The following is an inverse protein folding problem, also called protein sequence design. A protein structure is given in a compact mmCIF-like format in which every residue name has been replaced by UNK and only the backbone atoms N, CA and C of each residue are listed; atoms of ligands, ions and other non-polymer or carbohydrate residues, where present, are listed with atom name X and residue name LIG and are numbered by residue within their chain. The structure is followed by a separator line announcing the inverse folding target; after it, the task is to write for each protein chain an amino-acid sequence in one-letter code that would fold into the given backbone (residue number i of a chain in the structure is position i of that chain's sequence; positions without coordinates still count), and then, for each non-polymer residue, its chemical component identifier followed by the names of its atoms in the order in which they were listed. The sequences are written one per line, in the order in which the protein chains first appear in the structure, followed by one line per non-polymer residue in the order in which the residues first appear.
data_IF_311363631761
#
_entry.id   IF_311363631761
#
_cell.length_a   1.000
_cell.length_b   1.000
_cell.length_c   1.000
_cell.angle_alpha   90.00
_cell.angle_beta   90.00
_cell.angle_gamma   90.00
#
_symmetry.space_group_name_H-M   'P 1'
#
loop_
_entity.id
_entity.type
_entity.pdbx_description
1 polymer ?
#
# COMPACT_ATOMS: atom_id res chain seq x y z
N UNK A 1 -16.47 -4.99 -7.65
CA UNK A 1 -15.23 -4.34 -7.82
C UNK A 1 -14.19 -5.74 -8.36
N UNK A 2 -13.92 -5.65 -9.44
CA UNK A 2 -12.72 -7.40 -10.12
C UNK A 2 -10.90 -6.56 -9.89
N UNK A 3 -10.06 -7.52 -9.48
CA UNK A 3 -8.56 -7.53 -9.46
C UNK A 3 -8.51 -6.47 -11.11
N UNK A 4 -9.02 -6.75 -12.24
CA UNK A 4 -8.52 -5.66 -13.58
C UNK A 4 -9.00 -3.91 -13.45
N UNK A 5 -10.39 -3.90 -12.73
CA UNK A 5 -10.75 -2.48 -12.74
C UNK A 5 -9.76 -2.00 -11.46
N UNK A 6 -9.26 -2.41 -10.51
CA UNK A 6 -8.00 -1.46 -9.39
C UNK A 6 -6.53 -1.36 -10.37
N UNK A 7 -6.22 -2.43 -10.96
CA UNK A 7 -5.33 -2.39 -12.24
C UNK A 7 -5.57 -1.26 -13.05
N UNK A 8 -6.60 -0.80 -13.48
CA UNK A 8 -6.92 0.01 -14.69
C UNK A 8 -6.94 1.26 -14.01
N UNK A 9 -7.27 1.56 -12.46
CA UNK A 9 -7.37 2.66 -12.23
C UNK A 9 -6.17 3.29 -11.45
N UNK A 10 -5.02 2.18 -10.81
CA UNK A 10 -3.71 2.21 -10.75
C UNK A 10 -2.97 3.29 -11.68
N UNK A 11 -3.57 2.51 -12.96
CA UNK A 11 -2.69 3.13 -13.99
C UNK A 11 -3.12 4.02 -14.21
N UNK A 12 -3.94 4.80 -14.27
CA UNK A 12 -4.36 5.80 -14.45
C UNK A 12 -3.93 7.08 -13.87
N UNK A 13 -3.73 6.32 -12.44
CA UNK A 13 -3.75 6.98 -11.70
C UNK A 13 -1.62 7.36 -11.94
N UNK A 14 -1.08 6.54 -12.59
CA UNK A 14 0.51 6.66 -13.18
C UNK A 14 0.75 6.82 -14.57
N UNK A 15 -0.41 6.46 -15.22
CA UNK A 15 0.30 7.92 -16.42
C UNK A 15 0.06 9.10 -16.42
N UNK A 16 -0.37 9.86 -15.58
CA UNK A 16 -0.04 11.23 -15.17
C UNK A 16 1.17 11.46 -14.85
N UNK A 17 1.94 10.45 -14.84
CA UNK A 17 3.24 10.42 -14.06
C UNK A 17 4.30 9.94 -14.65
N UNK A 18 4.72 9.93 -15.96
CA UNK A 18 5.80 9.11 -17.12
C UNK A 18 6.81 8.29 -16.33
N UNK A 19 7.33 9.16 -14.59
CA UNK A 19 8.58 8.64 -13.75
C UNK A 19 7.97 7.10 -13.21
N UNK A 20 7.13 6.79 -12.93
CA UNK A 20 6.46 5.30 -12.53
C UNK A 20 6.54 4.18 -13.19
N UNK A 21 7.52 3.47 -12.94
CA UNK A 21 8.29 1.76 -13.25
C UNK A 21 7.09 1.13 -11.91
N UNK A 22 6.51 -0.11 -13.25
CA UNK A 22 6.00 -1.17 -12.51
C UNK A 22 7.11 -2.28 -12.61
N UNK A 23 7.87 -2.23 -10.71
CA UNK A 23 8.31 -3.06 -10.18
C UNK A 23 8.35 -4.85 -10.44
N UNK A 24 6.56 -4.99 -10.14
CA UNK A 24 6.29 -6.18 -10.43
C UNK A 24 5.04 -5.92 -10.39
N UNK A 25 4.43 -7.22 -11.13
CA UNK A 25 2.72 -7.12 -11.18
C UNK A 25 2.40 -9.20 -11.13
N UNK A 26 1.78 -9.45 -10.53
CA UNK A 26 0.95 -10.69 -10.27
C UNK A 26 -0.62 -10.79 -10.32
N UNK A 27 -1.16 -10.64 -11.30
CA UNK A 27 -2.32 -10.79 -12.15
C UNK A 27 -2.94 -11.52 -11.92
N UNK A 28 -4.00 -12.64 -11.60
CA UNK A 28 -5.27 -13.42 -11.69
C UNK A 28 -6.46 -13.36 -11.37
N UNK A 29 -7.42 -13.99 -11.96
CA UNK A 29 -8.75 -13.80 -11.51
C UNK A 29 -8.82 -13.58 -10.14
N UNK A 30 -8.20 -14.31 -9.21
CA UNK A 30 -8.22 -14.58 -8.20
C UNK A 30 -7.23 -13.48 -7.20
N UNK A 31 -6.03 -13.09 -7.29
CA UNK A 31 -5.17 -12.83 -6.63
C UNK A 31 -4.66 -11.43 -7.75
N UNK A 32 -4.40 -10.30 -6.92
CA UNK A 32 -3.49 -9.10 -7.37
C UNK A 32 -2.66 -8.75 -6.41
N UNK A 33 -1.44 -8.94 -7.18
CA UNK A 33 -0.55 -8.40 -6.57
C UNK A 33 0.69 -7.45 -7.29
N UNK A 34 0.72 -5.77 -7.17
CA UNK A 34 1.08 -4.62 -7.91
C UNK A 34 1.92 -3.96 -7.13
N UNK A 35 3.37 -3.76 -7.49
CA UNK A 35 4.41 -2.79 -6.95
C UNK A 35 4.83 -1.97 -7.94
N UNK A 36 5.16 -0.67 -7.36
CA UNK A 36 5.19 0.17 -8.36
C UNK A 36 6.02 1.06 -7.88
N UNK A 37 6.95 1.90 -8.64
CA UNK A 37 7.87 2.72 -7.24
C UNK A 37 7.97 3.67 -9.09
N UNK A 38 8.52 5.15 -7.97
CA UNK A 38 9.33 6.17 -9.13
C UNK A 38 10.31 6.28 -8.69
N UNK A 39 11.39 6.11 -9.55
CA UNK A 39 12.88 6.13 -9.81
C UNK A 39 12.77 7.78 -9.66
N UNK A 40 12.65 8.81 -10.27
CA UNK A 40 12.67 10.17 -9.76
C UNK A 40 12.65 10.81 -8.39
N UNK A 41 11.41 10.33 -8.33
CA UNK A 41 11.02 9.60 -5.82
C UNK A 41 12.23 9.49 -5.40
N UNK A 42 13.64 9.99 -5.04
CA UNK A 42 14.11 9.30 -4.70
C UNK A 42 14.75 10.65 -3.16
N UNK A 43 15.64 9.69 -2.46
CA UNK A 43 16.28 10.34 -1.74
C UNK A 43 17.07 9.25 -0.42
N UNK A 44 18.63 9.56 0.37
CA UNK A 44 19.52 8.86 0.79
C UNK A 44 19.07 9.56 2.32
N UNK A 45 19.00 7.73 2.58
CA UNK A 45 18.94 8.06 4.52
C UNK A 45 20.02 8.02 5.35
N UNK A 46 21.11 7.64 4.45
CA UNK A 46 22.70 7.29 4.68
C UNK A 46 23.62 7.38 3.47
N UNK A 47 24.69 7.76 3.68
CA UNK A 47 25.82 8.04 2.87
C UNK A 47 25.57 6.36 1.79
N UNK A 48 25.56 6.82 0.81
CA UNK A 48 25.29 5.24 -0.42
C UNK A 48 24.03 4.41 0.35
N UNK A 49 22.77 4.85 0.93
CA UNK A 49 21.67 4.63 1.24
C UNK A 49 20.64 4.75 0.27
N UNK A 50 20.22 4.64 -1.22
CA UNK A 50 18.90 5.26 -1.88
C UNK A 50 18.22 4.64 -1.58
N UNK A 51 16.61 5.13 -1.13
CA UNK A 51 15.49 4.84 -1.29
C UNK A 51 14.61 5.45 -2.79
N UNK A 52 13.69 4.78 -2.82
CA UNK A 52 12.46 5.15 -3.54
C UNK A 52 11.25 5.35 -2.81
N UNK A 53 10.77 5.98 -3.70
CA UNK A 53 8.77 5.93 -3.35
C UNK A 53 8.05 5.38 -3.88
N UNK A 54 7.24 4.29 -3.52
CA UNK A 54 6.28 3.52 -4.32
C UNK A 54 5.21 3.10 -3.45
N UNK A 55 4.21 2.23 -4.45
CA UNK A 55 3.11 1.55 -3.83
C UNK A 55 2.89 0.22 -3.78
N UNK A 56 1.95 -0.69 -3.31
CA UNK A 56 2.22 -1.78 -3.26
C UNK A 56 0.31 -2.11 -3.25
N UNK A 57 0.05 -2.84 -4.40
CA UNK A 57 -1.71 -2.81 -4.13
C UNK A 57 -1.72 -4.61 -4.33
N UNK A 58 -2.71 -4.93 -3.43
CA UNK A 58 -2.93 -6.12 -2.99
C UNK A 58 -3.97 -6.78 -2.96
N UNK A 59 -4.71 -7.35 -3.60
CA UNK A 59 -5.85 -8.08 -3.54
C UNK A 59 -6.12 -9.82 -3.65
N UNK A 60 -6.98 -10.35 -2.86
CA UNK A 60 -7.16 -11.68 -2.95
C UNK A 60 -8.63 -12.38 -3.01
N UNK A 61 -9.33 -12.45 -3.97
CA UNK A 61 -10.61 -12.78 -3.90
C UNK A 61 -10.82 -14.40 -3.60
N UNK A 62 -9.96 -15.55 -3.11
CA UNK A 62 -10.29 -16.58 -2.75
C UNK A 62 -10.38 -17.07 -0.74
N UNK A 63 -10.10 -15.68 -0.54
CA UNK A 63 -9.67 -15.94 0.71
C UNK A 63 -9.57 -15.33 1.69
N UNK A 64 -10.34 -14.44 2.66
CA UNK A 64 -10.36 -13.78 3.98
C UNK A 64 -9.61 -12.37 3.77
N UNK A 65 -9.35 -12.14 2.52
CA UNK A 65 -8.26 -10.81 2.72
C UNK A 65 -8.80 -9.93 1.86
N UNK A 66 -8.59 -8.81 2.61
CA UNK A 66 -8.92 -7.41 1.93
C UNK A 66 -8.20 -7.20 0.80
N UNK A 67 -8.17 -6.03 0.24
CA UNK A 67 -7.92 -5.27 -0.57
C UNK A 67 -7.03 -4.35 0.05
N UNK A 68 -5.99 -4.49 -0.18
CA UNK A 68 -5.08 -3.12 0.40
C UNK A 68 -3.93 -2.53 -0.39
N UNK A 69 -4.10 -1.37 0.15
CA UNK A 69 -3.50 -0.25 -1.05
C UNK A 69 -2.41 0.33 -0.21
N UNK A 70 -1.05 0.21 -0.07
CA UNK A 70 0.10 1.01 0.87
C UNK A 70 1.14 1.73 -0.39
N UNK A 71 1.54 3.00 0.54
CA UNK A 71 2.40 3.37 0.07
C UNK A 71 3.97 2.56 0.93
N UNK A 72 4.87 2.57 0.23
CA UNK A 72 6.61 1.95 0.74
C UNK A 72 7.02 2.77 -0.19
N UNK A 73 8.77 2.26 0.76
CA UNK A 73 10.04 2.99 0.22
C UNK A 73 10.58 2.34 -0.09
N UNK A 74 11.13 1.76 -1.56
CA UNK A 74 11.83 0.37 -1.37
C UNK A 74 13.32 1.35 -1.52
N UNK A 75 14.20 0.66 -0.75
CA UNK A 75 15.72 0.97 -0.34
C UNK A 75 16.45 0.31 -1.36
N UNK A 76 17.31 0.88 -1.98
CA UNK A 76 17.69 0.04 -2.91
C UNK A 76 18.86 -1.32 -2.88
N UNK A 77 19.38 -1.06 -1.70
CA UNK A 77 19.73 -2.45 -0.51
C UNK A 77 19.93 -3.03 -0.38
N UNK A 78 18.18 -3.11 -0.11
CA UNK A 78 17.16 -4.20 0.04
C UNK A 78 15.76 -4.17 -0.76
N UNK A 79 16.07 -5.27 -1.76
CA UNK A 79 14.86 -5.34 -3.07
C UNK A 79 13.29 -5.73 -2.12
N UNK A 80 13.45 -6.08 -0.91
CA UNK A 80 12.01 -6.18 0.26
C UNK A 80 11.17 -4.75 0.19
N UNK A 81 12.18 -3.98 0.51
CA UNK A 81 11.46 -2.30 0.70
C UNK A 81 10.63 -2.49 2.29
N UNK A 82 10.23 -0.87 2.39
CA UNK A 82 9.75 -0.65 4.03
C UNK A 82 8.40 -0.69 3.85
N UNK A 83 7.19 -0.71 4.45
CA UNK A 83 5.85 -1.06 4.06
C UNK A 83 5.48 0.49 5.34
N UNK A 84 4.91 1.33 5.13
CA UNK A 84 4.21 2.31 5.74
C UNK A 84 3.28 2.43 6.19
N UNK A 85 2.93 2.78 7.58
CA UNK A 85 1.83 3.22 8.36
C UNK A 85 0.76 3.32 7.51
N UNK A 86 0.55 3.86 6.47
CA UNK A 86 -0.59 4.75 5.64
C UNK A 86 -1.27 3.43 4.90
N UNK A 87 -1.69 2.30 5.21
CA UNK A 87 -2.26 1.41 4.80
C UNK A 87 -3.90 1.51 4.68
N UNK A 88 -4.62 1.66 3.41
CA UNK A 88 -5.97 1.33 3.08
C UNK A 88 -6.09 -0.02 3.42
N UNK A 89 -7.00 -0.82 4.08
CA UNK A 89 -7.28 -1.97 4.11
C UNK A 89 -9.07 -2.20 4.26
N UNK A 90 -9.47 -3.01 2.83
CA UNK A 90 -11.11 -2.99 2.86
C UNK A 90 -11.22 -4.55 2.80
N UNK A 91 -11.77 -4.72 4.02
CA UNK A 91 -12.46 -6.17 3.87
C UNK A 91 -13.98 -6.48 3.40
N UNK A 92 -13.56 -7.19 2.42
CA UNK A 92 -14.56 -7.78 1.57
C UNK A 92 -16.39 -7.70 3.04
N UNK A 93 -16.91 -7.17 2.78
CA UNK A 93 -18.42 -6.99 3.72
C UNK A 93 -19.34 -8.13 3.22
N UNK A 94 -19.36 -8.53 1.63
CA UNK A 94 -20.03 -9.52 0.96
C UNK A 94 -19.71 -10.79 1.90
N UNK A 95 -19.17 -11.13 2.77
CA UNK A 95 -18.62 -12.70 2.97
C UNK A 95 -18.38 -12.53 4.51
N UNK A 96 -18.46 -11.60 5.70
CA UNK A 96 -18.87 -12.02 7.09
C UNK A 96 -20.53 -12.79 6.92
N UNK A 97 -19.96 -14.13 7.80
CA UNK A 97 -21.07 -14.98 7.26
C UNK A 97 -22.22 -14.62 8.01
N UNK A 98 -23.54 -14.48 7.61
CA UNK A 98 -24.77 -14.60 7.83
C UNK A 98 -24.54 -14.27 9.59
N UNK A 99 -24.70 -13.95 10.06
CA UNK A 99 -24.99 -13.90 11.47
C UNK A 99 -26.68 -13.64 11.53
N UNK A 100 -27.29 -14.59 12.14
CA UNK A 100 -28.71 -13.25 12.30
C UNK A 100 -28.85 -12.20 12.85
N UNK A 101 -29.27 -11.47 12.03
CA UNK A 101 -29.27 -9.99 12.65
C UNK A 101 -28.67 -8.68 11.49
N UNK A 102 -28.15 -8.98 10.59
CA UNK A 102 -27.17 -8.06 9.47
C UNK A 102 -28.00 -7.30 8.52
N UNK A 103 -28.30 -6.25 8.37
CA UNK A 103 -28.54 -6.07 7.45
C UNK A 103 -28.79 -6.16 6.14
N UNK A 104 -29.20 -6.65 5.12
CA UNK A 104 -28.77 -6.59 3.69
C UNK A 104 -28.79 -5.03 3.39
N UNK A 105 -27.79 -4.71 2.65
CA UNK A 105 -27.21 -3.49 2.29
C UNK A 105 -27.76 -3.12 0.91
N UNK A 106 -28.93 -2.02 0.70
CA UNK A 106 -29.37 -2.01 -0.60
C UNK A 106 -28.10 -1.59 -1.74
N UNK A 107 -28.36 -1.67 -2.79
CA UNK A 107 -27.21 -2.04 -4.18
C UNK A 107 -27.17 -0.61 -4.22
N UNK A 108 -27.99 0.84 -4.02
CA UNK A 108 -27.29 2.03 -3.69
C UNK A 108 -26.52 2.62 -2.96
N UNK A 109 -26.46 1.44 -1.51
CA UNK A 109 -25.35 1.62 -0.26
C UNK A 109 -23.75 1.01 -0.75
N UNK A 110 -24.14 -0.35 -1.52
CA UNK A 110 -23.10 -0.26 -2.32
C UNK A 110 -21.94 0.25 -3.63
N UNK A 111 -23.00 0.45 -4.32
CA UNK A 111 -22.73 1.45 -5.30
C UNK A 111 -21.89 2.32 -4.66
N UNK A 112 -22.71 3.55 -3.94
CA UNK A 112 -21.69 4.67 -3.06
C UNK A 112 -20.08 4.16 -2.27
N UNK A 113 -20.46 3.24 -1.43
CA UNK A 113 -19.27 2.26 -0.96
C UNK A 113 -18.26 2.29 -2.13
N UNK A 114 -18.16 1.89 -3.11
CA UNK A 114 -17.10 1.40 -4.15
C UNK A 114 -17.27 2.56 -4.77
N UNK A 115 -17.76 3.53 -5.12
CA UNK A 115 -17.21 4.64 -5.29
C UNK A 115 -16.21 5.56 -4.56
N UNK A 116 -16.80 5.24 -2.95
CA UNK A 116 -15.66 6.15 -2.00
C UNK A 116 -14.36 5.51 -1.72
N UNK A 117 -14.58 4.21 -2.45
CA UNK A 117 -13.62 3.55 -2.38
C UNK A 117 -12.39 3.74 -3.37
N UNK A 118 -12.98 3.96 -4.19
CA UNK A 118 -12.48 4.32 -5.47
C UNK A 118 -11.82 5.68 -5.44
N UNK A 119 -12.57 6.54 -4.94
CA UNK A 119 -11.88 7.81 -4.56
C UNK A 119 -10.27 7.78 -3.37
N UNK A 120 -10.54 6.76 -2.00
CA UNK A 120 -9.82 6.75 -1.49
C UNK A 120 -8.34 6.21 -2.33
N UNK A 121 -8.57 5.43 -2.95
CA UNK A 121 -7.37 4.46 -3.39
C UNK A 121 -6.93 5.92 -4.35
N UNK A 122 -7.35 6.19 -5.11
CA UNK A 122 -6.63 7.54 -5.90
C UNK A 122 -5.53 8.52 -5.44
N UNK A 123 -6.91 8.94 -4.10
CA UNK A 123 -6.00 9.78 -2.96
C UNK A 123 -4.68 9.03 -2.16
N UNK A 124 -4.80 7.76 -2.38
CA UNK A 124 -3.58 7.42 -1.64
C UNK A 124 -2.86 7.19 -2.80
N UNK A 125 -2.99 6.62 -4.32
CA UNK A 125 -1.85 6.63 -4.89
C UNK A 125 -1.35 8.04 -4.93
N UNK A 126 -2.31 9.38 -5.17
CA UNK A 126 -1.49 10.64 -5.25
C UNK A 126 -0.47 11.23 -4.51
N UNK A 127 -0.96 10.59 -3.21
CA UNK A 127 -0.17 10.91 -2.04
C UNK A 127 1.08 10.34 -1.92
N UNK A 128 1.22 9.01 -2.14
CA UNK A 128 2.08 7.87 -2.43
C UNK A 128 3.21 8.78 -3.47
N UNK A 129 2.75 9.30 -4.54
CA UNK A 129 4.13 9.85 -5.28
C UNK A 129 3.77 11.84 -4.90
N UNK A 130 3.88 12.13 -3.84
CA UNK A 130 4.00 13.39 -3.43
C UNK A 130 5.43 13.42 -2.97
N UNK A 131 6.08 14.91 -3.85
CA UNK A 131 7.21 15.00 -3.27
C UNK A 131 7.43 15.55 -1.87
N UNK A 132 6.46 16.24 -1.05
CA UNK A 132 6.42 16.68 0.29
C UNK A 132 6.28 15.44 1.16
N UNK A 133 5.16 15.00 0.68
CA UNK A 133 4.93 14.02 1.64
C UNK A 133 6.05 12.57 1.79
N UNK A 134 6.47 12.14 0.61
CA UNK A 134 7.84 11.24 0.08
C UNK A 134 8.68 11.74 1.55
N UNK A 135 9.45 13.04 1.53
CA UNK A 135 10.00 14.00 1.99
C UNK A 135 9.74 13.28 3.58
N UNK A 136 8.57 13.90 3.82
CA UNK A 136 8.53 13.53 5.59
C UNK A 136 8.71 11.99 5.87
N UNK A 137 8.60 11.39 5.15
CA UNK A 137 8.85 9.78 5.16
C UNK A 137 9.82 9.56 5.52
N UNK A 138 10.95 10.26 5.01
CA UNK A 138 12.04 9.74 4.68
C UNK A 138 12.59 10.69 5.71
N UNK A 139 12.27 11.78 6.53
CA UNK A 139 12.43 12.31 7.70
C UNK A 139 12.36 11.52 9.25
N UNK A 140 11.03 10.89 8.71
CA UNK A 140 10.56 9.75 9.92
C UNK A 140 11.42 9.14 10.03
N UNK A 141 12.03 8.19 8.89
CA UNK A 141 12.86 7.26 8.74
C UNK A 141 14.40 7.59 9.21
N UNK A 142 15.01 8.87 8.95
CA UNK A 142 16.12 9.01 9.63
C UNK A 142 16.44 9.28 10.89
N UNK A 143 15.00 9.68 11.79
CA UNK A 143 15.18 10.01 13.01
C UNK A 143 14.78 8.66 13.47
N UNK A 144 14.53 7.91 13.11
CA UNK A 144 14.36 6.07 14.11
C UNK A 144 14.98 5.53 13.48
N UNK A 145 16.43 5.80 12.89
CA UNK A 145 17.66 5.34 12.23
C UNK A 145 18.48 5.46 13.46
N UNK A 146 18.15 6.25 14.19
CA UNK A 146 19.00 6.72 15.14
C UNK A 146 18.55 6.34 16.73
N UNK A 147 17.25 5.51 17.10
CA UNK A 147 17.13 4.83 18.15
C UNK A 147 18.11 3.22 18.04
N UNK A 148 18.84 3.68 18.62
CA UNK A 148 19.29 2.43 19.12
C UNK A 148 18.25 1.10 20.66
N UNK A 149 17.89 0.30 19.23
CA UNK A 149 17.11 -0.81 20.59
C UNK A 149 17.98 -1.36 21.46
N UNK A 150 17.68 -0.98 22.78
CA UNK A 150 18.44 -1.38 24.07
C UNK A 150 17.98 -3.17 23.78
N UNK A 151 18.83 -3.93 23.91
CA UNK A 151 18.27 -4.80 24.36
C UNK A 151 17.90 -4.84 25.54
N UNK A 152 17.16 -5.25 25.84
CA UNK A 152 16.41 -5.37 26.76
C UNK A 152 15.53 -6.83 27.23
N UNK A 153 16.58 -7.95 26.52
CA UNK A 153 16.43 -9.55 27.09
C UNK A 153 17.89 -9.75 28.14
N UNK A 154 17.28 -9.64 29.26
CA UNK A 154 18.41 -9.66 30.17
C UNK A 154 16.63 -10.30 31.61
N UNK A 155 17.64 -11.55 32.08
CA UNK A 155 16.44 -12.19 33.05
C UNK A 155 15.41 -13.28 32.54
N UNK A 156 15.76 -14.28 31.45
CA UNK A 156 14.89 -15.38 32.25
C UNK A 156 16.08 -16.54 31.77
N UNK A 157 17.43 -16.87 33.01
CA UNK A 157 17.70 -18.05 33.27
C UNK A 157 17.47 -18.17 34.93
N UNK A 158 16.59 -19.24 35.18
CA UNK A 158 16.75 -19.93 36.10
C UNK A 158 15.38 -21.11 36.21
#
# INVERSE_FOLDING_TARGET
MNNYDIVFLALDGFEKKETIEIFRIDLTETMLYLKAIDRTLTSEIRQEDIVYGGIIIRNSEVGASALRVEPFILRKVCLNGLILQYSLKKTHLERQTLEIGEIDWSEETRELEDKALWSKIRDIIRATFDKQIFRSWVINLRENTKIEIKNQWRHLTT
#
